data_IF_006750742618
#
_entry.id   IF_006750742618
#
_cell.length_a   1.000
_cell.length_b   1.000
_cell.length_c   1.000
_cell.angle_alpha   90.00
_cell.angle_beta   90.00
_cell.angle_gamma   90.00
#
_symmetry.space_group_name_H-M   'P 1'
#
loop_
_entity.id
_entity.type
_entity.pdbx_description
1 polymer ?
#
# COMPACT_ATOMS: atom_id res chain seq x y z
N UNK A 1 11.29 -55.07 -76.87
CA UNK A 1 9.66 -55.53 -76.79
C UNK A 1 8.94 -56.27 -75.27
N UNK A 2 8.60 -55.26 -74.63
CA UNK A 2 8.07 -55.86 -73.28
C UNK A 2 8.49 -56.55 -72.18
N UNK A 3 8.39 -56.39 -70.75
CA UNK A 3 7.13 -55.53 -69.97
C UNK A 3 7.61 -56.48 -68.68
N UNK A 4 7.70 -56.01 -67.81
CA UNK A 4 6.67 -55.93 -66.12
C UNK A 4 6.74 -57.02 -65.42
N UNK A 5 7.27 -57.26 -64.37
CA UNK A 5 6.45 -57.47 -63.09
C UNK A 5 6.94 -57.45 -61.76
N UNK A 6 5.68 -56.29 -61.25
CA UNK A 6 5.61 -55.88 -59.80
C UNK A 6 6.19 -57.32 -58.39
N UNK A 7 6.63 -56.89 -57.64
CA UNK A 7 6.57 -56.65 -56.38
C UNK A 7 5.77 -56.35 -55.20
N UNK A 8 5.28 -57.25 -54.37
CA UNK A 8 3.77 -56.10 -53.38
C UNK A 8 4.37 -56.53 -52.17
N UNK A 9 4.34 -55.15 -51.65
CA UNK A 9 4.66 -54.76 -50.72
C UNK A 9 3.51 -55.19 -49.41
N UNK A 10 3.50 -55.85 -47.90
CA UNK A 10 2.47 -55.52 -47.32
C UNK A 10 3.04 -54.39 -46.22
N UNK A 11 1.68 -53.46 -46.12
CA UNK A 11 1.44 -53.04 -45.06
C UNK A 11 0.47 -53.24 -43.61
N UNK A 12 1.02 -53.23 -42.75
CA UNK A 12 0.19 -53.22 -41.75
C UNK A 12 -0.12 -51.99 -41.08
N UNK A 13 -1.34 -51.65 -40.74
CA UNK A 13 -1.58 -50.16 -40.06
C UNK A 13 -1.88 -50.81 -38.87
N UNK A 14 -1.11 -50.37 -37.94
CA UNK A 14 -1.52 -49.98 -35.93
C UNK A 14 -2.16 -48.86 -36.02
N UNK A 15 -3.32 -49.18 -35.91
CA UNK A 15 -3.96 -47.82 -35.59
C UNK A 15 -3.63 -47.93 -33.33
N UNK A 16 -2.30 -46.82 -32.79
CA UNK A 16 -2.70 -46.39 -31.70
C UNK A 16 -3.46 -45.59 -31.38
N UNK A 17 -4.61 -45.79 -30.63
CA UNK A 17 -5.27 -44.97 -29.75
C UNK A 17 -4.55 -44.01 -29.18
N UNK A 18 -3.85 -43.00 -29.07
CA UNK A 18 -3.51 -42.50 -27.58
C UNK A 18 -4.59 -41.79 -27.26
N UNK A 19 -5.05 -42.40 -25.79
CA UNK A 19 -6.17 -42.25 -25.37
C UNK A 19 -5.30 -40.38 -24.52
N UNK A 20 -5.59 -39.63 -24.80
CA UNK A 20 -5.00 -38.20 -24.16
C UNK A 20 -5.49 -38.09 -22.63
N UNK A 21 -5.23 -38.90 -21.82
CA UNK A 21 -6.13 -38.76 -20.78
C UNK A 21 -5.42 -36.92 -20.05
N UNK A 22 -6.62 -35.94 -20.53
CA UNK A 22 -6.30 -34.34 -19.75
C UNK A 22 -5.92 -34.50 -18.05
N UNK A 23 -4.46 -34.78 -17.43
CA UNK A 23 -4.07 -34.53 -16.38
C UNK A 23 -4.60 -32.50 -16.15
N UNK A 24 -5.86 -33.00 -15.32
CA UNK A 24 -6.43 -31.42 -14.69
C UNK A 24 -5.18 -30.87 -13.96
N UNK A 25 -5.01 -30.21 -14.09
CA UNK A 25 -3.87 -29.22 -13.43
C UNK A 25 -4.49 -29.21 -11.48
N UNK A 26 -3.24 -29.52 -10.58
CA UNK A 26 -3.37 -29.18 -9.37
C UNK A 26 -4.40 -28.02 -9.27
N UNK A 27 -5.70 -28.19 -8.50
CA UNK A 27 -5.96 -26.92 -7.91
C UNK A 27 -5.47 -26.10 -7.49
N UNK A 28 -5.05 -24.47 -7.33
CA UNK A 28 -4.61 -24.05 -6.59
C UNK A 28 -5.32 -23.47 -5.01
N UNK A 29 -4.36 -23.54 -4.30
CA UNK A 29 -4.72 -23.63 -3.10
C UNK A 29 -5.79 -22.16 -2.74
N UNK A 30 -6.80 -22.48 -1.95
CA UNK A 30 -7.63 -21.82 -1.75
C UNK A 30 -7.18 -21.06 -0.81
N UNK A 31 -6.89 -19.47 -0.92
CA UNK A 31 -6.24 -18.44 -0.07
C UNK A 31 -7.80 -17.84 0.61
N UNK A 32 -7.48 -17.78 2.00
CA UNK A 32 -8.51 -17.35 3.12
C UNK A 32 -7.89 -15.98 3.91
N UNK A 33 -7.04 -16.40 4.28
CA UNK A 33 -5.75 -15.16 5.26
C UNK A 33 -4.65 -14.82 4.41
N UNK A 34 -4.79 -13.06 4.43
CA UNK A 34 -3.69 -12.60 3.87
C UNK A 34 -3.22 -11.89 4.98
N UNK A 35 -1.43 -11.49 5.21
CA UNK A 35 -1.73 -10.02 6.21
C UNK A 35 -0.86 -9.46 5.16
N UNK A 36 -0.31 -8.14 5.69
CA UNK A 36 0.82 -7.32 5.02
C UNK A 36 0.92 -6.00 5.48
N UNK A 37 1.66 -5.28 5.33
CA UNK A 37 2.67 -4.11 6.07
C UNK A 37 3.53 -3.63 5.32
N UNK A 38 4.02 -2.50 5.62
CA UNK A 38 5.33 -1.54 5.66
C UNK A 38 5.84 -1.40 6.87
N UNK A 39 7.13 0.01 6.35
CA UNK A 39 7.67 0.53 7.20
C UNK A 39 8.32 -0.41 8.46
N UNK A 40 9.32 -1.37 7.79
CA UNK A 40 10.26 -2.61 8.60
C UNK A 40 11.71 -2.08 8.61
N UNK A 41 11.60 -1.19 9.76
CA UNK A 41 13.08 -1.04 9.78
C UNK A 41 13.90 -1.92 10.46
N UNK A 42 14.52 -2.40 9.85
CA UNK A 42 15.65 -4.15 9.63
C UNK A 42 16.60 -3.70 10.67
N UNK A 43 16.65 -3.16 11.80
CA UNK A 43 18.02 -2.19 12.77
C UNK A 43 16.90 -2.30 14.23
N UNK A 44 15.35 -1.97 13.83
CA UNK A 44 14.54 -2.00 14.95
C UNK A 44 14.59 -2.98 15.31
N UNK A 45 13.67 -3.69 16.78
CA UNK A 45 13.18 -4.38 17.16
C UNK A 45 12.40 -4.99 16.44
N UNK A 46 11.95 -5.91 15.45
CA UNK A 46 10.42 -6.54 15.13
C UNK A 46 9.52 -8.02 15.62
N UNK A 47 9.04 -7.59 17.07
CA UNK A 47 8.34 -8.94 17.60
C UNK A 47 7.03 -8.62 16.90
N UNK A 48 6.74 -8.15 15.75
CA UNK A 48 5.58 -8.13 14.92
C UNK A 48 5.25 -9.18 14.47
N UNK A 49 6.33 -9.63 13.79
CA UNK A 49 6.75 -11.20 12.83
C UNK A 49 6.15 -12.21 13.52
N UNK A 50 6.55 -12.21 14.92
CA UNK A 50 5.06 -13.41 15.63
C UNK A 50 4.16 -13.03 15.64
N UNK A 51 3.29 -12.17 15.82
CA UNK A 51 2.08 -12.18 15.83
C UNK A 51 1.50 -12.00 14.05
N UNK A 52 2.19 -11.87 13.28
CA UNK A 52 2.21 -12.17 11.82
C UNK A 52 2.01 -13.96 11.63
N UNK A 53 2.92 -14.20 12.10
CA UNK A 53 2.82 -15.76 11.65
C UNK A 53 2.01 -16.73 13.02
N UNK A 54 1.73 -16.39 13.72
CA UNK A 54 0.48 -17.04 14.80
C UNK A 54 -0.54 -16.64 13.66
N UNK A 55 -0.89 -15.52 12.93
CA UNK A 55 -2.25 -15.32 11.95
C UNK A 55 -1.97 -16.79 11.04
N UNK A 56 -1.04 -17.08 10.33
CA UNK A 56 -1.10 -18.24 9.96
C UNK A 56 -1.56 -18.00 8.08
N UNK A 57 -1.09 -16.47 7.62
CA UNK A 57 -0.98 -16.23 6.49
C UNK A 57 -0.35 -16.97 5.19
N UNK A 58 -1.14 -17.36 4.33
CA UNK A 58 -1.27 -17.67 2.82
C UNK A 58 -0.32 -16.75 2.17
N UNK A 59 -0.67 -15.52 2.49
CA UNK A 59 -0.10 -14.49 1.64
C UNK A 59 0.38 -13.64 2.45
N UNK A 60 1.90 -13.03 2.09
CA UNK A 60 2.19 -12.04 2.71
C UNK A 60 2.73 -10.92 1.73
N UNK A 61 1.99 -9.81 1.95
CA UNK A 61 2.32 -8.44 0.80
C UNK A 61 3.05 -7.38 1.79
N UNK A 62 4.68 -7.08 1.32
CA UNK A 62 4.86 -5.77 1.08
C UNK A 62 4.64 -4.75 0.25
N UNK A 63 4.38 -3.97 1.13
CA UNK A 63 3.86 -2.19 0.52
C UNK A 63 5.02 -1.60 0.92
N UNK A 64 6.16 -1.93 0.53
CA UNK A 64 7.36 -1.18 0.93
C UNK A 64 7.59 -0.68 2.18
N UNK A 65 8.92 0.32 2.22
CA UNK A 65 9.33 0.43 3.47
C UNK A 65 10.15 -0.93 3.78
N UNK A 66 10.49 -1.95 3.36
CA UNK A 66 11.03 -2.67 3.21
C UNK A 66 12.28 -3.51 4.22
N UNK A 67 12.89 -1.94 3.71
CA UNK A 67 14.21 -1.24 4.75
C UNK A 67 14.03 -0.26 4.80
N UNK A 68 15.11 0.98 6.01
CA UNK A 68 15.14 1.76 5.63
C UNK A 68 16.32 2.49 4.53
N UNK A 69 16.57 2.26 3.63
CA UNK A 69 17.92 2.47 2.75
C UNK A 69 18.48 3.45 2.66
N UNK A 70 17.74 4.55 3.40
CA UNK A 70 18.51 6.34 3.42
C UNK A 70 19.28 6.08 4.75
N UNK A 71 20.08 7.12 5.25
CA UNK A 71 20.86 7.72 6.33
C UNK A 71 20.01 8.76 6.43
N UNK A 72 19.58 8.76 7.85
CA UNK A 72 18.57 10.00 8.13
C UNK A 72 19.42 10.62 8.86
N UNK A 73 19.83 12.10 8.60
CA UNK A 73 20.81 13.09 9.94
C UNK A 73 19.68 12.92 10.98
N UNK A 74 20.37 14.14 12.16
CA UNK A 74 19.85 13.95 13.45
C UNK A 74 19.14 15.54 12.95
N UNK A 75 18.33 15.75 13.72
CA UNK A 75 17.50 17.22 14.05
C UNK A 75 18.38 18.21 14.25
N UNK A 76 18.86 19.10 12.90
CA UNK A 76 19.38 20.32 13.33
C UNK A 76 19.04 21.80 13.46
N UNK A 77 18.52 22.25 14.24
CA UNK A 77 17.65 24.17 14.15
C UNK A 77 18.78 24.68 13.85
N UNK A 78 19.51 24.88 14.59
CA UNK A 78 20.64 26.00 15.26
C UNK A 78 22.14 25.15 14.57
N UNK A 79 23.08 25.94 14.43
CA UNK A 79 24.04 26.27 14.01
C UNK A 79 24.65 26.29 12.66
N UNK A 80 26.47 25.50 12.31
CA UNK A 80 26.44 25.81 10.61
C UNK A 80 25.69 24.45 9.87
N UNK A 81 25.47 23.45 10.22
CA UNK A 81 24.26 22.36 9.35
C UNK A 81 23.14 22.58 9.72
N UNK A 82 21.96 22.86 9.69
CA UNK A 82 20.53 22.98 9.57
C UNK A 82 19.81 21.64 9.02
N UNK A 83 18.97 20.97 9.53
CA UNK A 83 19.00 20.12 8.43
C UNK A 83 16.99 19.93 8.69
N UNK A 84 16.75 21.10 9.16
CA UNK A 84 14.88 21.15 9.49
C UNK A 84 15.03 23.09 9.67
N UNK A 85 13.37 23.44 9.36
CA UNK A 85 13.63 24.90 9.38
C UNK A 85 13.33 25.79 8.39
N UNK A 86 13.08 26.96 8.54
CA UNK A 86 13.20 27.64 7.25
C UNK A 86 14.46 28.29 7.07
N UNK A 87 15.54 28.00 7.32
CA UNK A 87 16.90 28.31 7.19
C UNK A 87 17.74 26.83 6.78
N UNK A 88 16.89 25.77 6.26
CA UNK A 88 17.55 24.44 6.29
C UNK A 88 18.44 24.63 4.76
N UNK A 89 19.59 24.06 5.14
CA UNK A 89 20.76 24.40 4.52
C UNK A 89 21.32 22.63 3.59
N UNK A 90 21.25 21.83 4.90
CA UNK A 90 21.49 20.66 4.32
C UNK A 90 20.25 19.68 4.12
N UNK A 91 20.51 18.40 3.16
CA UNK A 91 19.36 17.40 3.05
C UNK A 91 19.29 16.98 4.26
N UNK A 92 18.06 16.66 4.72
CA UNK A 92 17.62 15.68 6.55
C UNK A 92 17.90 13.95 5.72
N UNK A 93 18.05 13.36 4.79
CA UNK A 93 18.09 12.36 4.11
C UNK A 93 18.99 11.99 3.10
N UNK A 94 20.21 11.68 3.17
CA UNK A 94 21.02 11.16 2.23
C UNK A 94 20.99 9.86 1.41
N UNK A 95 21.10 9.88 0.02
CA UNK A 95 21.45 7.94 -0.27
C UNK A 95 22.48 7.14 0.15
N UNK A 96 22.02 5.77 0.38
CA UNK A 96 23.03 5.18 0.91
C UNK A 96 24.35 4.41 -0.60
N UNK A 97 25.31 3.66 -0.06
CA UNK A 97 25.78 3.26 -1.05
C UNK A 97 25.17 1.55 -1.60
N UNK A 98 25.17 0.99 -2.66
CA UNK A 98 24.97 0.13 -2.75
C UNK A 98 25.05 -1.04 -2.15
N UNK A 99 26.52 -1.12 -1.66
CA UNK A 99 26.52 -2.26 -0.43
C UNK A 99 26.12 -1.86 0.83
N UNK A 100 26.00 -0.41 1.06
CA UNK A 100 24.76 -0.31 2.39
C UNK A 100 23.07 -1.18 1.87
N UNK A 101 22.91 -0.72 0.70
CA UNK A 101 21.30 -1.13 0.79
C UNK A 101 21.21 -2.50 0.75
N UNK A 102 22.63 -3.30 0.17
CA UNK A 102 22.65 -4.49 -0.16
C UNK A 102 22.68 -5.28 1.27
N UNK A 103 23.46 -5.05 2.25
CA UNK A 103 24.12 -5.03 3.35
C UNK A 103 22.46 -5.28 4.31
N UNK A 104 21.79 -4.30 4.15
CA UNK A 104 20.59 -3.59 5.16
C UNK A 104 19.03 -4.91 4.53
N UNK A 105 19.29 -5.80 3.10
CA UNK A 105 18.51 -6.24 2.90
C UNK A 105 18.38 -7.40 3.50
N UNK A 106 19.93 -8.12 3.52
CA UNK A 106 20.40 -8.82 3.65
C UNK A 106 20.11 -9.47 5.73
N UNK A 107 20.32 -8.05 6.33
CA UNK A 107 19.48 -7.97 7.52
C UNK A 107 18.15 -8.28 7.65
N UNK A 108 17.44 -7.05 7.23
CA UNK A 108 15.85 -7.43 6.83
C UNK A 108 15.44 -9.05 6.44
N UNK A 109 16.33 -9.92 5.59
CA UNK A 109 16.12 -11.22 5.64
C UNK A 109 16.29 -12.18 6.70
N UNK A 110 17.81 -11.62 7.38
CA UNK A 110 17.96 -12.31 8.56
C UNK A 110 17.31 -12.69 9.67
N UNK A 111 16.38 -11.35 9.59
CA UNK A 111 15.34 -11.15 11.45
C UNK A 111 14.47 -12.66 11.57
N UNK A 112 14.87 -13.37 12.45
CA UNK A 112 14.48 -14.12 12.68
C UNK A 112 12.95 -14.69 12.63
N UNK A 113 12.05 -13.57 13.11
CA UNK A 113 10.66 -13.24 12.95
C UNK A 113 10.52 -13.51 11.43
N UNK A 114 10.89 -12.72 10.77
CA UNK A 114 10.64 -12.64 8.80
C UNK A 114 11.29 -14.15 8.33
N UNK A 115 12.44 -14.18 8.73
CA UNK A 115 12.97 -15.61 8.14
C UNK A 115 12.22 -16.87 8.15
N UNK A 116 11.38 -16.91 9.08
CA UNK A 116 10.17 -18.06 9.07
C UNK A 116 9.26 -17.88 8.10
N UNK A 117 8.92 -17.02 7.67
CA UNK A 117 7.02 -16.00 7.44
C UNK A 117 7.48 -17.14 5.81
N UNK A 118 8.51 -17.03 5.17
CA UNK A 118 8.54 -17.66 3.62
C UNK A 118 8.30 -19.34 3.78
N UNK A 119 8.61 -19.83 4.78
CA UNK A 119 7.96 -21.15 5.14
C UNK A 119 6.98 -21.67 5.31
N UNK A 120 6.24 -20.90 5.32
CA UNK A 120 4.49 -20.94 5.54
C UNK A 120 3.56 -20.27 4.55
N UNK A 121 3.80 -19.45 4.08
CA UNK A 121 3.62 -18.05 3.28
C UNK A 121 4.54 -17.50 1.94
N UNK A 122 3.54 -17.31 0.93
CA UNK A 122 3.67 -16.82 -0.22
C UNK A 122 4.36 -15.51 0.12
N UNK A 123 5.07 -14.68 0.25
CA UNK A 123 6.00 -13.17 -0.05
C UNK A 123 6.09 -12.85 -1.44
N UNK A 124 5.22 -11.93 -1.55
CA UNK A 124 5.34 -11.09 -2.23
C UNK A 124 5.26 -9.45 -1.99
N UNK A 125 5.70 -8.49 -2.96
CA UNK A 125 5.75 -6.77 -2.70
C UNK A 125 5.78 -5.85 -3.50
N UNK A 126 6.02 -4.92 -3.30
CA UNK A 126 6.89 -3.52 -3.78
C UNK A 126 7.75 -2.83 -2.71
N UNK A 127 8.22 -1.47 -3.26
CA UNK A 127 9.06 -0.72 -2.60
C UNK A 127 8.10 0.37 -2.15
N UNK A 128 8.89 1.24 -1.33
CA UNK A 128 8.34 2.58 -1.03
C UNK A 128 10.17 4.00 -1.37
N UNK A 129 10.00 4.77 -1.08
CA UNK A 129 11.07 5.65 -1.12
C UNK A 129 12.28 5.11 -0.29
N UNK A 130 12.00 4.60 0.89
CA UNK A 130 13.53 4.12 1.30
C UNK A 130 14.24 2.83 0.79
N UNK A 131 13.28 1.98 0.33
CA UNK A 131 13.78 1.06 -0.32
C UNK A 131 14.59 1.42 -1.97
N UNK A 132 13.88 2.55 -2.23
CA UNK A 132 13.80 3.30 -4.07
C UNK A 132 14.96 4.21 -3.52
N UNK A 133 15.56 4.57 -2.34
CA UNK A 133 16.97 4.53 -1.86
C UNK A 133 17.01 6.23 -1.41
N UNK A 134 15.86 7.35 -1.31
CA UNK A 134 15.78 8.20 -0.85
C UNK A 134 14.83 8.84 -0.30
N UNK A 135 14.44 9.25 0.40
CA UNK A 135 13.08 10.07 0.94
C UNK A 135 12.71 10.44 -0.28
N UNK A 136 11.31 10.38 0.26
CA UNK A 136 10.52 11.37 -0.95
C UNK A 136 11.06 11.40 -2.41
N UNK A 137 11.78 10.53 -2.81
CA UNK A 137 12.29 10.60 -4.12
C UNK A 137 11.10 9.93 -5.25
N UNK A 138 11.90 10.15 -6.55
CA UNK A 138 10.93 10.23 -7.91
C UNK A 138 11.34 9.64 -9.15
N UNK A 139 11.35 10.11 -9.97
CA UNK A 139 11.81 9.76 -11.39
C UNK A 139 13.28 10.09 -11.27
N UNK A 140 13.00 10.91 -11.23
CA UNK A 140 14.62 12.26 -10.78
C UNK A 140 15.50 11.22 -10.11
N UNK A 141 15.65 9.86 -9.26
CA UNK A 141 16.92 9.38 -8.38
C UNK A 141 17.28 8.51 -9.67
N UNK A 142 18.79 8.46 -9.44
CA UNK A 142 19.51 8.08 -10.80
C UNK A 142 19.86 6.73 -9.58
N UNK A 143 19.98 6.64 -8.51
CA UNK A 143 20.11 5.08 -8.41
C UNK A 143 19.46 3.70 -8.46
N UNK A 144 17.92 4.34 -9.21
CA UNK A 144 16.75 3.78 -9.15
C UNK A 144 16.81 2.30 -10.09
N UNK A 145 17.22 2.19 -11.01
CA UNK A 145 17.63 0.73 -11.52
C UNK A 145 18.64 0.27 -10.42
N UNK A 146 19.64 0.06 -9.64
CA UNK A 146 20.65 -0.52 -8.98
C UNK A 146 19.40 -1.16 -8.03
N UNK A 147 18.69 0.26 -7.46
CA UNK A 147 17.77 -0.71 -6.43
C UNK A 147 16.70 -1.12 -6.46
N UNK A 148 16.44 -1.31 -7.81
CA UNK A 148 15.30 -2.16 -8.69
C UNK A 148 15.67 -3.68 -8.15
N UNK A 149 17.28 -3.77 -8.66
CA UNK A 149 17.56 -5.05 -9.12
C UNK A 149 17.83 -5.81 -7.18
N UNK A 150 18.11 -5.23 -6.14
CA UNK A 150 18.15 -5.39 -4.86
C UNK A 150 16.87 -5.46 -4.47
N UNK A 151 15.94 -5.06 -4.43
CA UNK A 151 14.55 -5.02 -3.89
C UNK A 151 13.69 -6.67 -4.79
N UNK A 152 13.93 -6.85 -6.13
CA UNK A 152 13.86 -7.92 -6.97
C UNK A 152 14.47 -9.35 -6.17
N UNK A 153 15.64 -9.24 -6.30
CA UNK A 153 16.68 -10.33 -4.98
C UNK A 153 16.24 -10.30 -3.74
N UNK A 154 15.48 -9.20 -2.98
CA UNK A 154 15.19 -9.17 -1.80
C UNK A 154 13.42 -10.54 -1.71
N UNK A 155 13.16 -9.95 -2.60
CA UNK A 155 11.77 -10.97 -2.45
C UNK A 155 11.78 -12.02 -3.64
N UNK A 156 13.12 -13.11 -3.57
CA UNK A 156 13.45 -13.98 -4.27
C UNK A 156 12.68 -13.88 -5.71
N UNK A 157 12.86 -13.43 -6.32
CA UNK A 157 11.99 -12.84 -7.69
C UNK A 157 13.22 -13.80 -8.29
N UNK A 158 12.47 -14.80 -9.55
CA UNK A 158 13.46 -15.27 -10.83
C UNK A 158 14.26 -14.38 -11.64
N UNK A 159 15.01 -14.96 -11.95
CA UNK A 159 16.60 -14.15 -12.38
C UNK A 159 15.60 -13.91 -14.22
N UNK A 160 14.72 -14.72 -14.41
CA UNK A 160 14.63 -15.03 -16.16
C UNK A 160 13.23 -13.77 -15.97
N UNK A 161 12.61 -14.02 -14.75
CA UNK A 161 11.74 -12.97 -14.54
C UNK A 161 11.48 -11.77 -15.85
N UNK A 162 10.26 -11.71 -16.68
CA UNK A 162 9.95 -10.68 -17.03
C UNK A 162 9.93 -9.09 -16.22
N UNK A 163 9.48 -9.09 -14.91
CA UNK A 163 9.42 -8.18 -14.01
C UNK A 163 10.82 -7.34 -13.90
N UNK A 164 11.73 -8.26 -13.74
CA UNK A 164 13.46 -8.08 -14.32
C UNK A 164 13.83 -6.92 -15.33
N UNK A 165 13.27 -7.21 -16.25
CA UNK A 165 13.36 -6.35 -17.59
C UNK A 165 12.66 -4.96 -17.81
N UNK A 166 11.52 -5.01 -17.12
CA UNK A 166 10.22 -3.86 -17.11
C UNK A 166 11.48 -2.82 -16.14
N UNK A 167 10.84 -1.45 -16.41
CA UNK A 167 11.25 -0.17 -15.31
C UNK A 167 10.36 0.33 -14.48
N UNK A 168 10.60 -0.21 -13.27
CA UNK A 168 9.84 -0.02 -12.13
C UNK A 168 9.29 -1.47 -11.89
N UNK A 169 8.89 -1.77 -10.40
CA UNK A 169 8.59 -3.01 -9.64
C UNK A 169 7.53 -3.49 -9.32
N UNK A 170 6.50 -2.78 -10.59
CA UNK A 170 4.95 -3.31 -10.25
C UNK A 170 4.53 -4.42 -11.05
N UNK A 171 3.99 -5.57 -10.69
CA UNK A 171 3.76 -6.80 -10.76
C UNK A 171 2.42 -7.65 -10.85
N UNK A 172 1.76 -8.92 -10.87
CA UNK A 172 0.15 -8.46 -11.07
C UNK A 172 0.29 -10.19 -10.19
N UNK A 173 -0.61 -10.93 -9.71
CA UNK A 173 -0.24 -12.10 -9.13
C UNK A 173 -2.09 -12.65 -9.11
N UNK A 174 -2.41 -14.24 -9.85
CA UNK A 174 -3.70 -14.46 -9.41
C UNK A 174 -3.26 -15.67 -8.17
N UNK A 175 -4.33 -15.90 -7.60
CA UNK A 175 -4.40 -16.62 -6.85
C UNK A 175 -5.67 -17.41 -6.27
N UNK A 176 -5.68 -18.64 -5.75
CA UNK A 176 -6.67 -19.80 -5.43
C UNK A 176 -7.59 -20.17 -6.77
N UNK A 177 -8.60 -21.19 -6.41
CA UNK A 177 -9.23 -22.11 -7.67
C UNK A 177 -10.37 -20.87 -8.41
N UNK A 178 -10.37 -21.44 -9.79
CA UNK A 178 -11.10 -20.77 -10.33
C UNK A 178 -12.60 -20.82 -9.82
N UNK A 179 -13.15 -19.49 -9.77
CA UNK A 179 -14.36 -18.95 -9.07
C UNK A 179 -13.95 -18.06 -7.71
N UNK A 180 -12.98 -18.68 -7.16
CA UNK A 180 -12.62 -17.91 -5.83
C UNK A 180 -11.23 -17.55 -6.11
N UNK A 181 -11.12 -16.92 -7.06
CA UNK A 181 -9.60 -16.30 -7.57
C UNK A 181 -9.36 -14.68 -7.01
N UNK A 182 -8.18 -14.54 -6.63
CA UNK A 182 -7.92 -13.26 -5.78
C UNK A 182 -6.94 -12.88 -6.79
N UNK A 183 -7.03 -11.65 -7.34
CA UNK A 183 -6.02 -10.51 -8.39
C UNK A 183 -5.18 -9.82 -7.04
N UNK A 184 -4.35 -9.59 -7.32
CA UNK A 184 -3.17 -9.09 -6.45
C UNK A 184 -2.54 -8.26 -7.43
N UNK A 185 -2.72 -6.83 -7.46
CA UNK A 185 -1.89 -5.74 -8.39
C UNK A 185 -1.15 -5.35 -7.70
N UNK A 186 0.30 -5.29 -7.74
CA UNK A 186 0.90 -4.18 -6.87
C UNK A 186 1.84 -3.04 -7.43
N UNK A 187 1.42 -2.03 -7.12
CA UNK A 187 1.91 -0.60 -7.80
C UNK A 187 3.44 -0.44 -7.68
N UNK A 188 3.59 0.89 -8.34
CA UNK A 188 5.07 1.04 -8.18
C UNK A 188 4.66 2.45 -8.56
N UNK A 189 4.94 3.45 -6.99
CA UNK A 189 4.55 4.62 -7.09
C UNK A 189 5.59 5.63 -6.79
N UNK A 190 6.84 5.40 -7.68
CA UNK A 190 8.71 5.83 -7.05
C UNK A 190 8.67 6.03 -8.47
N UNK A 191 9.12 5.07 -9.50
CA UNK A 191 10.15 4.77 -10.67
C UNK A 191 10.02 5.97 -11.41
N UNK A 192 8.29 6.11 -11.82
CA UNK A 192 8.29 7.16 -13.00
C UNK A 192 7.42 8.29 -11.91
N UNK A 193 7.32 8.79 -10.64
CA UNK A 193 6.80 9.39 -10.20
C UNK A 193 7.10 11.10 -10.42
N UNK A 194 6.31 11.91 -10.96
CA UNK A 194 7.10 13.38 -10.87
C UNK A 194 7.34 14.24 -9.30
N UNK A 195 7.78 14.82 -9.61
CA UNK A 195 8.15 15.81 -8.02
C UNK A 195 6.53 16.16 -7.37
N UNK A 196 6.67 15.68 -5.98
CA UNK A 196 5.54 16.02 -5.07
C UNK A 196 4.29 17.28 -5.22
N UNK A 197 4.88 18.06 -6.03
CA UNK A 197 4.56 19.51 -5.54
C UNK A 197 4.18 19.80 -7.02
N UNK A 198 4.44 19.14 -8.49
CA UNK A 198 3.81 18.63 -9.35
C UNK A 198 2.26 18.39 -9.44
N UNK A 199 1.95 18.71 -11.15
CA UNK A 199 0.62 18.12 -11.75
C UNK A 199 0.84 17.09 -12.46
N UNK A 200 1.81 16.15 -12.17
CA UNK A 200 2.52 14.99 -12.93
C UNK A 200 2.48 13.65 -12.82
N UNK A 201 2.86 12.23 -12.90
CA UNK A 201 2.58 11.44 -13.18
C UNK A 201 2.68 10.55 -11.83
N UNK A 202 1.93 9.85 -11.00
CA UNK A 202 2.71 8.78 -10.57
C UNK A 202 3.14 7.80 -11.24
N UNK A 203 2.38 7.03 -12.13
CA UNK A 203 2.71 5.48 -12.40
C UNK A 203 3.52 5.47 -13.80
N UNK A 204 3.46 6.72 -14.37
CA UNK A 204 4.02 6.78 -15.72
C UNK A 204 3.26 6.09 -16.87
N UNK A 205 3.58 6.63 -18.25
CA UNK A 205 3.20 6.05 -19.57
C UNK A 205 2.55 4.48 -19.46
N UNK A 206 4.07 3.85 -19.68
CA UNK A 206 3.98 2.32 -19.17
C UNK A 206 3.65 1.60 -18.30
N UNK A 207 3.16 1.48 -17.21
CA UNK A 207 2.72 1.10 -16.08
C UNK A 207 1.07 1.67 -16.25
N UNK A 208 0.42 2.78 -16.41
CA UNK A 208 -1.02 3.04 -16.43
C UNK A 208 -1.05 2.03 -18.05
N UNK A 209 -0.18 1.94 -19.16
CA UNK A 209 -0.97 1.09 -20.11
C UNK A 209 -1.15 -0.75 -19.74
N UNK A 210 0.10 -0.56 -19.03
CA UNK A 210 0.13 -2.00 -17.97
C UNK A 210 -1.10 -2.52 -16.84
N UNK A 211 -1.32 -1.42 -16.52
CA UNK A 211 -2.60 -1.53 -15.28
C UNK A 211 -4.14 -1.77 -16.33
N UNK A 212 -4.60 -0.42 -17.37
CA UNK A 212 -5.18 -0.77 -17.74
C UNK A 212 -5.91 -1.85 -18.47
N UNK A 213 -4.50 -2.83 -19.11
CA UNK A 213 -4.50 -4.47 -19.64
C UNK A 213 -4.43 -5.17 -18.05
N UNK A 214 -4.28 -4.88 -17.32
CA UNK A 214 -4.78 -6.02 -15.62
C UNK A 214 -5.74 -5.57 -15.41
N UNK A 215 -6.51 -4.32 -15.77
CA UNK A 215 -8.53 -4.55 -14.85
C UNK A 215 -9.46 -5.17 -16.52
N UNK A 216 -8.74 -4.90 -17.52
CA UNK A 216 -9.68 -5.63 -18.20
C UNK A 216 -9.48 -6.58 -19.02
N UNK A 217 -8.47 -7.41 -17.79
CA UNK A 217 -8.30 -9.26 -18.24
C UNK A 217 -8.89 -9.87 -17.71
N UNK A 218 -9.51 -10.98 -17.75
CA UNK A 218 -9.61 -12.01 -16.98
C UNK A 218 -10.37 -11.37 -15.55
N UNK A 219 -11.51 -11.87 -15.36
CA UNK A 219 -12.42 -11.16 -14.09
C UNK A 219 -11.67 -12.27 -12.75
N UNK A 220 -12.00 -12.05 -11.65
CA UNK A 220 -11.69 -12.38 -10.46
C UNK A 220 -12.56 -12.36 -9.58
N UNK A 221 -12.89 -12.77 -8.65
CA UNK A 221 -13.48 -12.55 -7.58
C UNK A 221 -13.72 -11.60 -6.47
N UNK A 222 -12.04 -11.11 -6.21
CA UNK A 222 -11.48 -10.45 -5.26
C UNK A 222 -10.50 -9.85 -6.28
N UNK A 223 -10.24 -8.49 -6.43
CA UNK A 223 -8.96 -7.56 -7.15
C UNK A 223 -8.59 -6.77 -5.74
N UNK A 224 -7.18 -6.90 -5.34
CA UNK A 224 -6.61 -6.41 -4.38
C UNK A 224 -5.81 -5.75 -5.06
N UNK A 225 -5.47 -3.99 -4.87
CA UNK A 225 -4.81 -2.99 -5.70
C UNK A 225 -3.58 -2.66 -4.17
N UNK A 226 -2.25 -2.80 -4.20
CA UNK A 226 -1.14 -2.70 -3.71
C UNK A 226 -0.77 -1.30 -4.15
N UNK A 227 -0.76 -0.27 -3.34
CA UNK A 227 0.09 0.97 -3.59
C UNK A 227 0.98 1.40 -1.96
N UNK A 228 2.34 2.06 -2.48
CA UNK A 228 3.40 2.04 -1.56
C UNK A 228 2.57 2.98 -0.59
N UNK A 229 2.13 3.94 -0.84
CA UNK A 229 1.17 5.17 -0.69
C UNK A 229 -0.45 5.48 -1.07
N UNK A 230 -0.76 6.19 1.00
CA UNK A 230 -2.49 5.73 0.10
C UNK A 230 -3.27 6.53 -0.58
N UNK A 231 -4.18 5.89 -1.46
CA UNK A 231 -4.79 5.85 -2.18
C UNK A 231 -6.13 6.79 -1.88
N UNK A 232 -6.70 6.34 -1.01
CA UNK A 232 -7.88 7.20 -0.87
C UNK A 232 -7.96 8.79 0.06
N UNK A 233 -6.64 8.55 0.87
CA UNK A 233 -6.18 9.66 1.74
C UNK A 233 -6.49 10.94 1.29
N UNK A 234 -6.31 12.40 1.93
CA UNK A 234 -6.81 13.36 1.55
C UNK A 234 -6.37 14.45 3.17
N UNK A 235 -5.32 13.52 4.05
CA UNK A 235 -5.26 13.86 5.42
C UNK A 235 -4.05 15.18 4.93
N UNK A 236 -3.04 15.14 4.50
CA UNK A 236 -2.58 16.12 3.73
C UNK A 236 -2.98 17.58 3.88
N UNK A 237 -4.56 17.50 2.96
CA UNK A 237 -5.49 18.69 3.20
C UNK A 237 -6.11 19.64 4.96
N UNK A 238 -5.43 18.56 5.90
CA UNK A 238 -6.05 19.09 7.00
C UNK A 238 -5.25 19.15 8.06
N UNK A 239 -3.85 18.38 7.58
CA UNK A 239 -2.47 18.68 8.65
C UNK A 239 -1.66 19.95 8.00
N UNK A 240 -2.01 20.06 6.85
CA UNK A 240 -1.29 21.49 6.25
C UNK A 240 -1.25 22.71 6.97
N UNK A 241 -0.57 23.87 7.16
CA UNK A 241 0.95 23.48 6.78
C UNK A 241 1.91 23.02 7.27
N UNK A 242 1.26 22.36 8.75
CA UNK A 242 1.93 22.34 9.78
C UNK A 242 2.97 20.58 9.30
N UNK A 243 2.42 19.83 8.75
CA UNK A 243 3.26 19.11 7.71
C UNK A 243 2.01 18.06 6.82
N UNK A 244 3.10 17.36 5.82
CA UNK A 244 2.37 16.46 4.89
C UNK A 244 3.20 15.62 4.44
N UNK A 245 1.93 14.87 4.38
CA UNK A 245 2.46 13.30 3.81
C UNK A 245 2.20 12.90 2.46
N UNK A 246 2.60 11.68 1.78
CA UNK A 246 2.64 11.36 0.70
C UNK A 246 1.30 10.47 0.20
N UNK A 247 0.52 10.46 -0.65
CA UNK A 247 -0.72 9.74 -1.13
C UNK A 247 -0.99 10.46 -2.64
N UNK A 248 -1.66 9.44 -2.97
CA UNK A 248 -2.14 10.03 -4.21
C UNK A 248 -3.25 11.42 -4.46
N UNK A 249 -3.44 11.67 -2.94
CA UNK A 249 -4.06 12.83 -2.69
C UNK A 249 -3.46 14.17 -3.59
N UNK A 250 -2.13 14.18 -3.59
CA UNK A 250 -1.24 14.99 -3.71
C UNK A 250 -1.38 15.13 -5.41
N UNK A 251 -1.60 14.08 -6.29
CA UNK A 251 -2.04 14.08 -7.68
C UNK A 251 -3.45 13.82 -7.68
N UNK A 252 -4.39 14.83 -7.97
CA UNK A 252 -5.48 14.47 -8.10
C UNK A 252 -6.59 14.42 -9.45
N UNK A 253 -5.22 14.30 -10.63
CA UNK A 253 -5.81 13.78 -11.55
C UNK A 253 -5.24 12.45 -11.87
N UNK A 254 -4.68 12.23 -11.74
CA UNK A 254 -3.75 10.87 -11.30
C UNK A 254 -4.50 9.67 -10.68
N UNK A 255 -5.08 10.22 -9.53
CA UNK A 255 -5.73 9.67 -8.55
C UNK A 255 -7.40 9.60 -9.31
N UNK A 256 -7.88 10.37 -10.23
CA UNK A 256 -9.09 10.87 -10.67
C UNK A 256 -9.21 9.45 -11.69
N UNK A 257 -7.79 9.42 -12.39
CA UNK A 257 -7.43 8.47 -13.92
C UNK A 257 -7.53 7.26 -13.03
N UNK A 258 -7.47 7.20 -11.72
CA UNK A 258 -7.27 5.66 -11.28
C UNK A 258 -8.21 5.34 -10.96
N UNK A 259 -9.58 6.18 -10.14
CA UNK A 259 -11.09 6.20 -10.25
C UNK A 259 -11.45 5.71 -10.94
N UNK A 260 -11.59 6.34 -12.75
CA UNK A 260 -12.21 6.71 -13.72
C UNK A 260 -12.03 5.09 -14.24
N UNK A 261 -10.26 4.26 -14.67
CA UNK A 261 -9.96 3.27 -15.05
C UNK A 261 -10.92 2.19 -14.25
N UNK A 262 -10.94 1.87 -13.01
CA UNK A 262 -11.76 1.23 -11.99
C UNK A 262 -12.91 1.09 -12.66
N UNK A 263 -13.79 2.17 -12.55
CA UNK A 263 -14.94 2.24 -13.30
C UNK A 263 -15.19 2.07 -14.80
N UNK A 264 -14.64 2.22 -15.67
CA UNK A 264 -14.13 1.98 -16.83
C UNK A 264 -14.71 0.56 -17.00
N UNK A 265 -13.44 -0.45 -16.39
CA UNK A 265 -13.06 -1.79 -16.79
C UNK A 265 -14.10 -2.50 -15.98
N UNK A 266 -15.16 -2.17 -15.32
CA UNK A 266 -16.52 -2.92 -15.28
C UNK A 266 -16.09 -3.94 -14.38
N UNK A 267 -14.44 -4.07 -13.15
CA UNK A 267 -14.68 -4.95 -12.59
C UNK A 267 -14.80 -4.56 -11.45
N UNK A 268 -15.38 -5.49 -10.53
CA UNK A 268 -15.71 -5.57 -9.42
C UNK A 268 -14.95 -6.04 -8.25
N UNK A 269 -15.30 -6.06 -6.90
CA UNK A 269 -14.28 -6.52 -5.84
C UNK A 269 -12.96 -5.87 -5.81
N UNK A 270 -12.86 -4.72 -6.38
CA UNK A 270 -11.87 -3.12 -5.73
C UNK A 270 -11.63 -3.46 -4.66
N UNK A 271 -10.66 -3.53 -4.05
CA UNK A 271 -10.29 -2.94 -3.22
C UNK A 271 -8.33 -2.30 -2.72
N UNK A 272 -8.51 -1.62 -1.82
CA UNK A 272 -6.34 -0.89 -1.90
C UNK A 272 -6.51 -1.55 -0.56
N UNK A 273 -5.07 -1.49 -1.42
CA UNK A 273 -4.09 -1.47 0.36
C UNK A 273 -2.86 -0.78 0.52
N UNK A 274 -2.17 -0.10 1.23
CA UNK A 274 -1.13 0.82 0.82
C UNK A 274 -0.70 1.13 2.61
N UNK A 275 0.58 2.12 2.49
CA UNK A 275 1.87 2.16 3.71
C UNK A 275 2.20 3.39 3.86
N UNK A 276 3.37 3.60 3.83
CA UNK A 276 4.16 5.29 4.02
C UNK A 276 3.75 5.91 5.42
N UNK A 277 2.73 5.88 5.76
CA UNK A 277 2.32 6.77 7.10
C UNK A 277 2.99 6.68 8.43
N UNK A 278 3.42 6.03 8.53
CA UNK A 278 3.53 5.16 10.24
C UNK A 278 2.56 4.98 11.26
N UNK A 279 1.47 4.71 10.49
CA UNK A 279 0.12 4.51 11.42
C UNK A 279 -0.91 3.89 10.70
N UNK A 280 -1.66 3.58 11.15
CA UNK A 280 -2.75 2.23 10.95
C UNK A 280 -4.60 2.83 10.77
N UNK A 281 -4.94 2.85 10.03
CA UNK A 281 -6.15 3.10 9.68
C UNK A 281 -7.44 2.45 8.22
N UNK A 282 -8.21 2.49 8.46
CA UNK A 282 -9.00 2.02 7.28
C UNK A 282 -10.03 3.27 6.29
N UNK A 283 -9.99 3.56 5.19
CA UNK A 283 -10.46 4.31 4.37
C UNK A 283 -11.49 3.80 3.89
N UNK A 284 -13.13 4.56 2.88
CA UNK A 284 -13.82 4.59 2.50
C UNK A 284 -14.49 5.65 1.73
N UNK A 285 -14.55 5.39 0.46
CA UNK A 285 -14.75 6.18 -0.70
C UNK A 285 -15.96 5.52 -1.54
N UNK A 286 -17.14 6.11 -1.11
CA UNK A 286 -18.76 5.78 -1.94
C UNK A 286 -18.56 6.53 -3.21
N UNK A 287 -18.44 7.32 -3.39
CA UNK A 287 -18.52 8.73 -4.58
C UNK A 287 -17.31 8.26 -5.67
N UNK A 288 -16.52 7.36 -5.83
CA UNK A 288 -15.48 7.10 -6.85
C UNK A 288 -16.17 6.09 -7.85
N UNK A 289 -16.92 5.07 -7.63
CA UNK A 289 -17.10 3.93 -8.66
C UNK A 289 -18.82 3.63 -8.63
N UNK A 290 -18.84 2.62 -8.86
CA UNK A 290 -20.50 1.88 -8.52
C UNK A 290 -20.90 1.49 -6.94
N UNK A 291 -19.46 1.74 -6.28
CA UNK A 291 -19.41 0.70 -4.82
C UNK A 291 -18.43 1.13 -4.39
N UNK A 292 -18.38 1.40 -3.01
CA UNK A 292 -17.56 1.95 -2.03
C UNK A 292 -16.02 1.38 -2.55
N UNK A 293 -15.11 2.09 -2.40
CA UNK A 293 -13.61 1.54 -2.38
C UNK A 293 -13.24 2.07 -0.69
N UNK A 294 -12.83 0.83 -0.61
CA UNK A 294 -11.80 0.42 0.72
C UNK A 294 -10.29 0.94 0.63
N UNK A 295 -9.44 1.26 1.22
CA UNK A 295 -8.14 1.61 1.43
C UNK A 295 -7.56 1.40 3.05
N UNK A 296 -6.88 0.14 2.98
CA UNK A 296 -6.98 -0.16 4.29
C UNK A 296 -4.79 -0.28 4.43
N UNK A 297 -4.48 0.94 5.35
CA UNK A 297 -3.65 1.30 5.40
C UNK A 297 -2.34 0.03 6.14
N UNK A 298 -1.29 -0.03 5.98
CA UNK A 298 -0.78 -1.11 7.24
C UNK A 298 0.86 -0.27 6.99
N UNK A 299 0.76 1.06 7.66
CA UNK A 299 1.89 1.42 7.68
C UNK A 299 2.24 1.33 9.42
N UNK A 300 3.60 0.54 9.98
CA UNK A 300 4.35 0.72 10.94
C UNK A 300 4.75 -0.81 11.28
N UNK A 301 4.85 -1.76 10.56
CA UNK A 301 5.83 -2.91 11.07
C UNK A 301 7.08 -2.52 12.14
N UNK A 302 7.73 -1.54 11.87
CA UNK A 302 8.24 -1.04 12.97
C UNK A 302 8.40 0.43 13.63
N UNK A 303 8.11 1.09 12.21
CA UNK A 303 8.37 2.50 12.61
C UNK A 303 6.72 3.24 12.88
N UNK A 304 6.67 3.82 13.76
CA UNK A 304 4.70 4.37 14.27
C UNK A 304 5.20 5.56 14.66
N UNK A 305 3.69 6.49 14.30
CA UNK A 305 4.59 7.69 14.71
C UNK A 305 4.04 8.01 16.05
N UNK A 306 3.50 7.08 16.99
CA UNK A 306 3.47 7.29 18.26
C UNK A 306 5.18 6.92 18.83
N UNK A 307 6.21 6.22 18.09
CA UNK A 307 7.37 5.77 18.21
C UNK A 307 7.97 6.98 18.33
N UNK A 308 7.86 7.96 16.91
CA UNK A 308 8.42 8.65 16.80
C UNK A 308 8.72 10.14 17.57
N UNK A 309 7.97 10.25 18.96
CA UNK A 309 7.90 10.90 20.27
C UNK A 309 8.14 10.23 21.12
N UNK A 310 8.57 10.71 22.49
CA UNK A 310 8.73 10.27 23.88
C UNK A 310 7.78 9.69 24.21
N UNK A 311 7.36 8.95 24.80
CA UNK A 311 6.68 8.16 25.34
C UNK A 311 5.61 9.01 25.95
N UNK A 312 5.79 10.06 26.74
CA UNK A 312 4.81 10.91 27.47
C UNK A 312 4.51 11.76 26.85
N UNK A 313 4.61 12.13 25.41
CA UNK A 313 4.05 12.87 24.59
C UNK A 313 2.62 11.92 23.30
N UNK A 314 3.24 10.54 24.04
CA UNK A 314 1.90 10.57 22.74
C UNK A 314 0.55 10.58 22.92
N UNK A 315 0.50 10.61 23.79
CA UNK A 315 -1.41 11.42 24.15
C UNK A 315 -1.27 12.54 23.16
N UNK A 316 -0.31 13.21 22.98
CA UNK A 316 -0.75 14.65 22.15
C UNK A 316 -1.12 14.03 20.83
N UNK A 317 0.10 12.76 20.11
CA UNK A 317 -0.03 12.27 19.24
C UNK A 317 -1.63 11.75 18.52
N UNK A 318 -2.40 11.19 19.48
CA UNK A 318 -3.73 11.15 19.95
C UNK A 318 -4.86 11.70 19.70
N UNK A 319 -4.45 13.18 20.27
CA UNK A 319 -5.23 13.56 20.28
C UNK A 319 -5.30 15.09 19.38
N UNK A 320 -4.22 14.95 18.45
CA UNK A 320 -3.66 15.89 17.14
C UNK A 320 -4.76 14.71 16.27
N UNK A 321 -4.38 13.66 16.30
CA UNK A 321 -5.47 12.86 15.28
C UNK A 321 -6.84 13.01 15.64
N UNK A 322 -7.22 13.13 16.68
CA UNK A 322 -8.65 12.89 17.12
C UNK A 322 -9.07 14.55 16.17
N UNK A 323 -8.18 15.84 16.12
CA UNK A 323 -8.66 16.88 16.02
C UNK A 323 -8.46 16.83 14.26
N UNK A 324 -8.17 16.34 13.69
CA UNK A 324 -8.13 16.23 12.56
C UNK A 324 -9.14 15.71 11.91
N UNK A 325 -9.83 16.83 10.91
CA UNK A 325 -11.14 15.81 10.09
C UNK A 325 -11.12 15.00 8.99
N UNK A 326 -11.49 14.12 9.16
CA UNK A 326 -11.45 12.83 8.56
C UNK A 326 -12.29 11.87 7.82
N UNK A 327 -13.10 12.65 6.48
CA UNK A 327 -14.49 12.57 6.37
C UNK A 327 -14.54 11.27 5.67
N UNK A 328 -13.53 10.95 5.09
CA UNK A 328 -13.44 9.31 4.53
C UNK A 328 -12.96 7.84 5.54
N UNK A 329 -13.02 8.55 6.57
CA UNK A 329 -12.33 7.19 7.81
C UNK A 329 -13.74 6.47 7.95
N UNK A 330 -13.61 5.17 8.33
CA UNK A 330 -13.99 4.25 8.15
C UNK A 330 -14.06 4.42 10.06
N UNK A 331 -15.26 4.96 10.73
CA UNK A 331 -15.52 5.13 12.09
C UNK A 331 -16.50 3.91 12.62
N UNK A 332 -15.96 3.15 13.81
CA UNK A 332 -17.23 2.51 14.53
C UNK A 332 -16.79 2.39 15.25
N UNK A 333 -17.61 1.35 16.46
CA UNK A 333 -17.04 0.45 17.63
C UNK A 333 -16.15 0.26 17.67
N UNK A 334 -15.33 -0.67 16.61
CA UNK A 334 -14.45 -2.06 16.56
C UNK A 334 -12.90 -0.77 16.83
N UNK A 335 -13.00 0.14 16.73
CA UNK A 335 -11.78 1.55 16.71
C UNK A 335 -11.59 1.47 18.26
N UNK A 336 -10.32 1.08 18.73
CA UNK A 336 -9.79 1.30 20.48
C UNK A 336 -9.59 2.76 20.05
N UNK A 337 -8.92 3.68 19.63
CA UNK A 337 -8.84 4.68 19.56
C UNK A 337 -9.85 5.54 18.94
N UNK A 338 -10.66 7.03 19.52
CA UNK A 338 -11.62 8.04 19.03
C UNK A 338 -11.80 8.45 17.38
N UNK A 339 -10.20 8.64 17.38
CA UNK A 339 -9.64 8.67 16.00
C UNK A 339 -9.91 7.54 14.68
N UNK A 340 -10.10 6.39 15.20
CA UNK A 340 -9.77 5.23 14.63
C UNK A 340 -8.29 5.22 13.82
N UNK A 341 -7.47 5.81 14.22
CA UNK A 341 -6.37 5.76 14.12
C UNK A 341 -5.50 4.84 14.63
N UNK A 342 -4.25 4.61 14.37
CA UNK A 342 -3.83 3.46 15.39
C UNK A 342 -2.11 3.76 15.12
N UNK A 343 -1.23 4.65 16.28
CA UNK A 343 -0.52 4.95 15.76
C UNK A 343 1.07 4.42 16.40
N UNK A 344 0.71 3.00 17.30
CA UNK A 344 1.57 2.11 17.58
C UNK A 344 2.01 0.92 16.78
N UNK A 345 3.28 -0.01 16.82
CA UNK A 345 3.15 -0.76 16.05
C UNK A 345 2.79 -1.57 14.95
N UNK A 346 2.05 -1.95 13.87
CA UNK A 346 0.90 -2.73 13.69
C UNK A 346 0.75 -3.69 12.27
N UNK A 347 0.48 -4.26 11.82
CA UNK A 347 0.01 -4.85 10.63
C UNK A 347 -1.38 -5.55 10.18
N UNK A 348 -1.39 -5.80 9.06
CA UNK A 348 -2.85 -5.75 8.82
C UNK A 348 -3.00 -7.08 8.05
N UNK A 349 -4.57 -7.58 8.37
CA UNK A 349 -5.18 -9.13 8.28
C UNK A 349 -6.05 -8.85 7.31
N UNK A 350 -6.33 -9.45 5.94
CA UNK A 350 -7.24 -10.08 5.70
C UNK A 350 -8.02 -11.34 5.68
N UNK A 351 -9.31 -11.33 6.26
CA UNK A 351 -9.39 -12.95 5.95
C UNK A 351 -10.81 -13.16 5.35
N UNK A 352 -11.01 -14.16 4.83
CA UNK A 352 -12.38 -14.23 3.55
C UNK A 352 -12.74 -15.73 3.90
N UNK A 353 -13.98 -15.38 4.06
CA UNK A 353 -14.95 -16.89 4.70
C UNK A 353 -15.34 -16.97 3.01
N UNK A 354 -14.63 -17.55 2.44
CA UNK A 354 -15.68 -18.21 1.30
C UNK A 354 -16.75 -19.26 1.90
N UNK A 355 -17.44 -19.70 2.86
CA UNK A 355 -17.90 -20.40 3.59
C UNK A 355 -19.19 -20.24 3.71
N UNK A 356 -19.49 -18.39 3.37
CA UNK A 356 -20.64 -17.68 4.27
C UNK A 356 -21.32 -17.16 2.25
N UNK A 357 -22.36 -17.47 2.43
CA UNK A 357 -23.74 -16.61 1.23
C UNK A 357 -24.21 -15.57 1.58
N UNK A 358 -23.95 -14.33 0.97
CA UNK A 358 -22.52 -14.40 0.55
C UNK A 358 -21.16 -14.18 0.81
N UNK A 359 -20.40 -14.34 0.23
CA UNK A 359 -18.74 -14.42 1.16
C UNK A 359 -18.72 -13.47 1.89
N UNK A 360 -17.98 -13.13 2.73
CA UNK A 360 -17.59 -12.10 3.53
C UNK A 360 -15.87 -11.84 3.59
N UNK A 361 -16.14 -10.82 3.43
CA UNK A 361 -14.49 -10.14 3.63
C UNK A 361 -14.34 -9.56 5.70
N UNK A 362 -13.23 -9.95 6.03
CA UNK A 362 -13.23 -8.95 7.07
C UNK A 362 -12.02 -8.32 7.28
N UNK A 363 -11.39 -7.18 7.14
CA UNK A 363 -10.02 -6.30 6.98
C UNK A 363 -10.21 -5.55 8.39
N UNK A 364 -8.85 -6.09 9.10
CA UNK A 364 -8.51 -5.53 10.40
C UNK A 364 -7.07 -4.92 10.41
N UNK A 365 -6.52 -4.07 10.93
CA UNK A 365 -5.72 -3.52 11.61
C UNK A 365 -5.51 -4.19 12.94
N UNK A 366 -4.05 -4.50 13.45
CA UNK A 366 -3.69 -5.65 14.21
C UNK A 366 -2.46 -4.65 14.78
N UNK A 367 -2.42 -4.91 16.05
CA UNK A 367 -1.00 -4.34 17.13
C UNK A 367 0.09 -5.86 17.03
N UNK A 368 0.68 -5.12 18.10
CA UNK A 368 2.19 -6.54 17.55
C UNK A 368 1.74 -7.71 18.61
N UNK A 369 1.08 -7.78 19.40
CA UNK A 369 0.54 -8.99 19.60
C UNK A 369 -0.84 -9.73 19.04
N UNK A 370 -1.26 -9.34 17.67
CA UNK A 370 -2.26 -10.15 16.92
C UNK A 370 -3.72 -9.57 17.25
N UNK A 371 -3.48 -8.56 18.60
CA UNK A 371 -5.36 -8.06 18.84
C UNK A 371 -5.77 -7.27 17.59
N UNK A 372 -6.84 -7.54 17.18
CA UNK A 372 -7.41 -6.32 16.55
C UNK A 372 -7.62 -4.94 17.37
N UNK A 373 -7.69 -3.88 16.52
CA UNK A 373 -7.47 -2.53 17.20
C UNK A 373 -8.67 -1.59 16.39
N UNK A 374 -8.58 -1.62 15.24
CA UNK A 374 -9.75 -1.10 14.31
C UNK A 374 -9.86 -2.65 13.13
N UNK A 375 -11.15 -2.54 12.32
CA UNK A 375 -12.17 -3.27 11.35
C UNK A 375 -13.22 -3.03 10.71
N UNK A 376 -13.40 -3.66 9.94
CA UNK A 376 -14.93 -3.80 9.36
C UNK A 376 -14.59 -5.38 8.85
N UNK A 377 -15.84 -5.86 8.77
CA UNK A 377 -16.75 -6.61 8.32
C UNK A 377 -17.54 -6.38 7.23
N UNK A 378 -17.74 -7.13 6.44
CA UNK A 378 -18.58 -6.97 5.53
C UNK A 378 -19.30 -8.08 4.02
N UNK A 379 -20.28 -8.30 3.45
CA UNK A 379 -20.97 -8.98 2.78
C UNK A 379 -19.48 -8.86 1.46
N UNK A 380 -19.10 -9.15 -0.02
CA UNK A 380 -18.34 -9.45 -0.48
C UNK A 380 -19.12 -8.55 -1.76
N UNK A 381 -20.84 -9.09 -1.98
CA UNK A 381 -21.78 -8.06 -2.60
C UNK A 381 -21.88 -6.61 -2.59
N UNK A 382 -21.07 -6.15 -1.05
CA UNK A 382 -20.58 -4.54 -0.89
C UNK A 382 -19.73 -4.06 -1.85
N UNK A 383 -18.98 -4.89 -2.85
CA UNK A 383 -17.68 -4.58 -3.21
C UNK A 383 -18.44 -4.60 -5.09
N UNK A 384 -19.50 -4.82 -5.28
CA UNK A 384 -20.42 -5.27 -6.69
C UNK A 384 -21.56 -3.82 -6.95
N UNK A 385 -21.14 -3.69 -8.43
CA UNK A 385 -22.05 -2.25 -8.18
C UNK A 385 -23.69 -3.04 -8.06
N UNK A 386 -24.37 -2.07 -7.48
CA UNK A 386 -26.02 -2.54 -7.33
C UNK A 386 -26.44 -1.70 -9.17
N UNK A 387 -27.53 -2.49 -9.53
CA UNK A 387 -28.25 -1.91 -10.69
C UNK A 387 -29.17 -0.87 -10.55
N UNK A 388 -28.80 0.13 -9.93
CA UNK A 388 -28.87 1.44 -9.53
C UNK A 388 -28.20 2.38 -10.33
N UNK A 389 -28.52 3.00 -11.89
CA UNK A 389 -28.34 4.15 -11.91
C UNK A 389 -27.90 5.38 -11.59
N UNK A 390 -26.42 5.82 -11.21
CA UNK A 390 -25.85 7.17 -10.24
C UNK A 390 -25.01 6.71 -9.92
N UNK A 391 -23.93 7.35 -9.79
CA UNK A 391 -23.27 7.99 -8.70
C UNK A 391 -23.52 9.49 -8.08
N UNK A 392 -23.91 8.81 -6.76
CA UNK A 392 -24.59 9.85 -5.93
C UNK A 392 -24.49 11.10 -6.23
N UNK A 393 -24.51 12.34 -6.59
CA UNK A 393 -24.69 13.70 -6.88
C UNK A 393 -24.38 14.39 -5.87
N UNK A 394 -23.25 15.03 -5.48
CA UNK A 394 -23.59 15.49 -4.22
C UNK A 394 -23.87 16.85 -4.61
N UNK A 395 -25.12 17.44 -3.78
CA UNK A 395 -25.07 19.11 -4.10
C UNK A 395 -24.30 19.99 -3.07
N UNK A 396 -24.11 21.00 -4.13
CA UNK A 396 -23.16 21.72 -4.09
C UNK A 396 -23.58 22.24 -2.46
N UNK A 397 -22.44 22.47 -1.55
CA UNK A 397 -22.65 22.37 0.03
C UNK A 397 -23.16 21.85 1.22
N UNK A 398 -23.58 20.47 0.26
CA UNK A 398 -23.43 19.30 1.54
C UNK A 398 -22.81 18.42 1.77
N UNK A 399 -22.39 17.79 3.13
CA UNK A 399 -21.39 16.98 3.63
C UNK A 399 -21.95 15.83 3.47
N UNK A 400 -21.09 14.66 2.98
CA UNK A 400 -21.47 13.29 3.23
C UNK A 400 -20.53 13.04 3.51
N UNK A 401 -20.33 11.86 4.69
CA UNK A 401 -19.44 11.04 5.01
C UNK A 401 -19.46 9.74 4.08
N UNK A 402 -18.21 9.36 4.02
CA UNK A 402 -17.83 8.60 2.97
C UNK A 402 -17.45 8.70 1.09
N UNK A 403 -18.06 10.17 1.13
CA UNK A 403 -18.26 10.97 -0.14
C UNK A 403 -17.35 12.39 -0.37
N UNK A 404 -17.54 13.46 0.49
CA UNK A 404 -16.97 14.69 0.57
C UNK A 404 -15.22 14.38 0.86
N UNK A 405 -14.40 14.22 -0.09
CA UNK A 405 -12.98 14.68 0.32
C UNK A 405 -12.26 16.00 1.19
N UNK A 406 -11.68 15.97 2.18
CA UNK A 406 -11.40 17.02 3.29
C UNK A 406 -10.57 18.07 2.26
N UNK A 407 -10.70 17.93 0.90
CA UNK A 407 -9.67 19.15 0.73
C UNK A 407 -11.21 20.23 0.09
N UNK A 408 -12.27 19.52 0.12
CA UNK A 408 -13.47 19.97 -0.35
C UNK A 408 -14.38 20.74 1.23
N UNK A 409 -13.87 20.76 2.61
CA UNK A 409 -14.25 21.46 3.84
C UNK A 409 -14.02 22.79 3.84
N UNK A 410 -15.07 22.90 4.46
CA UNK A 410 -14.64 24.93 5.08
C UNK A 410 -12.91 25.26 4.90
N UNK A 411 -12.43 26.12 4.80
CA UNK A 411 -11.43 26.49 5.20
C UNK A 411 -11.30 26.35 6.72
N UNK A 412 -12.24 27.17 7.48
CA UNK A 412 -11.64 26.65 9.02
C UNK A 412 -12.09 25.06 9.18
N UNK A 413 -12.47 24.66 9.20
CA UNK A 413 -12.59 23.07 9.14
C UNK A 413 -10.55 22.65 8.78
N UNK A 414 -10.52 22.77 7.59
CA UNK A 414 -9.11 22.18 7.27
C UNK A 414 -8.39 22.65 7.97
N UNK A 415 -8.36 24.35 8.50
CA UNK A 415 -6.85 24.47 8.94
C UNK A 415 -7.25 24.48 10.59
N UNK A 416 -8.05 23.94 10.80
CA UNK A 416 -8.68 23.71 11.98
C UNK A 416 -6.91 23.78 13.07
N UNK A 417 -6.62 22.53 12.73
CA UNK A 417 -4.89 22.20 13.54
C UNK A 417 -3.99 23.33 13.23
N UNK A 418 -3.89 24.11 12.30
CA UNK A 418 -3.07 25.18 12.32
C UNK A 418 -3.07 26.31 12.78
N UNK A 419 -4.65 26.51 12.93
CA UNK A 419 -5.24 27.58 13.78
C UNK A 419 -4.68 28.07 15.46
N UNK A 420 -5.27 26.10 15.95
CA UNK A 420 -5.30 26.21 17.15
C UNK A 420 -3.45 25.53 17.37
N UNK A 421 -2.62 25.78 16.74
CA UNK A 421 -1.16 25.37 17.11
C UNK A 421 -0.90 26.94 16.91
N UNK A 422 -1.06 28.26 16.07
CA UNK A 422 -0.77 29.06 16.15
C UNK A 422 -1.02 29.91 17.36
N UNK A 423 -2.51 29.69 17.63
CA UNK A 423 -3.22 30.26 18.64
C UNK A 423 -2.33 30.11 19.54
N UNK A 424 -1.90 28.64 19.94
CA UNK A 424 -1.61 28.30 21.23
C UNK A 424 -0.10 28.76 21.31
N UNK A 425 0.62 28.40 20.05
CA UNK A 425 2.27 29.51 20.68
C UNK A 425 2.21 30.87 20.46
N UNK A 426 1.25 31.67 20.03
CA UNK A 426 0.67 33.47 20.05
C UNK A 426 0.43 33.65 21.38
N UNK A 427 -0.36 32.62 22.60
CA UNK A 427 -0.94 32.74 23.86
C UNK A 427 0.51 32.70 24.74
N UNK A 428 1.35 31.77 24.67
CA UNK A 428 2.26 31.46 25.16
C UNK A 428 3.52 32.03 25.15
N UNK A 429 3.98 32.94 23.52
CA UNK A 429 4.55 34.46 24.06
C UNK A 429 4.06 35.17 24.56
N UNK A 430 2.78 35.43 25.01
CA UNK A 430 2.15 36.66 25.42
C UNK A 430 2.70 36.53 27.00
N UNK A 431 1.88 35.28 27.17
CA UNK A 431 2.62 34.90 28.72
C UNK A 431 3.52 34.59 29.59
N UNK A 432 4.90 34.28 28.63
CA UNK A 432 6.17 34.27 28.79
C UNK A 432 6.51 35.55 27.83
N UNK A 433 6.68 36.75 28.52
CA UNK A 433 7.48 37.67 27.34
C UNK A 433 9.11 37.71 28.05
N UNK A 434 9.32 37.25 29.17
CA UNK A 434 10.91 37.01 29.62
C UNK A 434 11.78 35.54 28.96
N UNK A 435 11.06 34.81 27.64
CA UNK A 435 11.75 33.79 27.29
C UNK A 435 12.74 34.35 26.61
N UNK A 436 13.94 34.86 26.23
CA UNK A 436 15.02 35.33 25.60
C UNK A 436 15.54 33.80 25.41
N UNK A 437 15.43 33.25 23.92
CA UNK A 437 15.87 32.67 23.25
C UNK A 437 17.09 32.94 22.81
N UNK A 438 18.32 33.10 23.79
CA UNK A 438 19.40 33.09 23.33
C UNK A 438 20.31 32.12 22.65
#
# INVERSE_FOLDING_TARGET
MGSNWRWRRWLLVLCTIIVSGGASKPEEPLVTRIAFGSCANQSAPQPIWNAIIDFDPQLFIWLGDNIYGDVRRPFKLFGKERTIGPWKNVPRFVPSSQQEMESRYHKAKTIPGYSRLPQTAKVIGTWDDHDYGLNDAGKEFSRKVNNQRLLLNFLDEPQDSPWRKQEGVYASYVFGPTNRQIKVILLDTRYHRDPLRSDGSVLGSSQWAWLEKELNGPKTTITIIGSSVQVISNLSATTGPLFYLESWGRFPKERNRLFKLILDSKREGIFFISGDVHFGEIYRYDCATGYPLYDVTSSGLSQAVEKAVPGSLSLIVRFVAWLTPTTMRVMNQNCRFRSCTYGQPNFRAIEIDWSTTPVTLKLEVRDVNGYPVTGVKFPLLELQSLSMNSVPSIKLGTHRRHCTLEVNLPWIVRYRLAILFYFSVTACRQCFPKCKFD
#
